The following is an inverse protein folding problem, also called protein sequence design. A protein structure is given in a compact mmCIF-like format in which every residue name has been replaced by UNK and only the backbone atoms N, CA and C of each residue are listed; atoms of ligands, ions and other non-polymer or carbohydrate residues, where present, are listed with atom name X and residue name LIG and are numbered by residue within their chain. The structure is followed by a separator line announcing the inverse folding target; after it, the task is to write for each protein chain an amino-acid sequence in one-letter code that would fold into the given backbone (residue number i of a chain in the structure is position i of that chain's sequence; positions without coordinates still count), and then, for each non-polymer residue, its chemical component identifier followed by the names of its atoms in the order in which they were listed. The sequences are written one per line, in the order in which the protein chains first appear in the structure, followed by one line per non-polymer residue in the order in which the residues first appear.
data_IF_320538088753
#
_entry.id   IF_320538088753
#
_cell.length_a   1.000
_cell.length_b   1.000
_cell.length_c   1.000
_cell.angle_alpha   90.00
_cell.angle_beta   90.00
_cell.angle_gamma   90.00
#
_symmetry.space_group_name_H-M   'P 1'
#
loop_
_entity.id
_entity.type
_entity.pdbx_description
1 polymer ?
#
# COMPACT_ATOMS: atom_id res chain seq x y z
N UNK A 1 3.43 -13.58 5.47
CA UNK A 1 2.50 -12.63 4.17
C UNK A 1 1.43 -13.28 3.35
N UNK A 2 0.02 -12.69 2.90
CA UNK A 2 -0.93 -13.26 2.31
C UNK A 2 -0.36 -13.28 0.68
N UNK A 3 0.20 -15.03 0.47
CA UNK A 3 0.71 -15.12 -1.12
C UNK A 3 0.13 -15.16 -2.02
N UNK A 4 0.19 -14.17 -2.43
CA UNK A 4 -0.44 -14.12 -3.94
C UNK A 4 0.02 -14.49 -5.23
N UNK A 5 -0.06 -15.07 -6.08
CA UNK A 5 0.77 -15.06 -7.49
C UNK A 5 -0.47 -15.31 -8.28
N UNK A 6 0.17 -15.37 -9.98
CA UNK A 6 -0.95 -14.90 -10.72
C UNK A 6 -0.26 -13.99 -11.88
N UNK A 7 -0.89 -13.53 -12.76
CA UNK A 7 -0.87 -12.15 -13.45
C UNK A 7 -1.40 -10.61 -13.23
N UNK A 8 -0.75 -9.82 -13.60
CA UNK A 8 -1.51 -8.25 -13.24
C UNK A 8 -0.97 -7.21 -14.09
N UNK A 9 -1.31 -6.61 -13.84
CA UNK A 9 -0.83 -5.05 -14.37
C UNK A 9 -1.30 -4.13 -13.83
N UNK A 10 0.21 -2.84 -13.98
CA UNK A 10 -0.06 -1.58 -13.74
C UNK A 10 -1.02 -0.74 -13.71
N UNK A 11 -2.29 -0.70 -13.26
CA UNK A 11 -3.40 -0.16 -13.56
C UNK A 11 -3.29 1.30 -13.23
N UNK A 12 -2.79 2.20 -12.23
CA UNK A 12 -2.80 3.35 -11.40
C UNK A 12 -1.26 3.38 -11.06
N UNK A 13 -0.31 4.48 -11.32
CA UNK A 13 0.36 5.19 -10.53
C UNK A 13 -0.08 6.66 -9.92
N UNK A 14 0.40 6.52 -8.73
CA UNK A 14 0.25 7.37 -8.22
C UNK A 14 2.41 8.68 -7.48
N UNK A 15 2.07 9.94 -7.63
CA UNK A 15 3.27 10.49 -6.56
C UNK A 15 3.10 11.08 -5.40
N UNK A 16 3.25 10.41 -4.03
CA UNK A 16 2.65 10.64 -2.93
C UNK A 16 1.64 10.25 -2.98
N UNK A 17 1.17 9.77 -2.70
CA UNK A 17 -0.57 9.05 -2.71
C UNK A 17 -0.77 9.79 -1.46
N UNK A 18 -2.17 9.41 -1.07
CA UNK A 18 -2.74 9.49 0.54
C UNK A 18 -2.92 7.66 0.31
N UNK A 19 -2.58 7.13 1.36
CA UNK A 19 -2.33 6.00 1.96
C UNK A 19 -3.99 6.03 3.22
N UNK A 20 -5.02 5.37 2.80
CA UNK A 20 -6.22 4.52 3.36
C UNK A 20 -6.33 3.27 3.77
N UNK A 21 -5.74 3.07 5.26
CA UNK A 21 -6.17 1.51 6.22
C UNK A 21 -6.90 0.92 5.37
N UNK A 22 -6.66 -1.02 5.07
CA UNK A 22 -8.28 -1.59 5.00
C UNK A 22 -9.11 -1.53 5.99
N UNK A 23 -10.03 -1.83 5.67
CA UNK A 23 -10.68 -2.34 6.83
C UNK A 23 -10.59 -3.74 7.40
N UNK A 24 -9.94 -4.49 7.52
CA UNK A 24 -9.49 -5.67 7.98
C UNK A 24 -8.03 -5.10 8.64
N UNK A 25 -7.29 -4.01 8.36
CA UNK A 25 -5.99 -3.60 8.67
C UNK A 25 -6.65 -2.77 10.29
N UNK A 26 -7.62 -1.83 10.02
CA UNK A 26 -8.24 -1.25 10.94
C UNK A 26 -8.69 -2.04 12.35
N UNK A 27 -9.98 -3.24 11.67
CA UNK A 27 -9.95 -4.07 12.60
C UNK A 27 -8.96 -4.84 13.45
N UNK A 28 -7.78 -5.04 12.93
CA UNK A 28 -6.96 -5.66 13.86
C UNK A 28 -6.25 -4.71 14.41
N UNK A 29 -6.07 -3.17 14.44
CA UNK A 29 -5.06 -2.12 14.11
C UNK A 29 -6.09 -0.85 14.51
N UNK A 30 -6.60 -0.65 15.90
CA UNK A 30 -8.18 0.23 15.80
C UNK A 30 -7.09 1.39 15.84
N UNK A 31 -5.64 1.53 16.21
CA UNK A 31 -5.59 3.30 15.85
C UNK A 31 -5.42 3.50 14.71
N UNK A 32 -5.32 2.59 13.75
CA UNK A 32 -5.14 3.26 11.91
C UNK A 32 -6.21 3.61 11.36
N UNK A 33 -7.50 3.80 12.21
CA UNK A 33 -8.87 4.20 12.05
C UNK A 33 -8.98 5.76 11.83
N UNK A 34 -8.07 6.38 12.72
CA UNK A 34 -7.43 7.93 12.60
C UNK A 34 -7.22 8.51 11.13
N UNK A 35 -6.69 7.34 10.19
CA UNK A 35 -6.31 7.57 9.10
C UNK A 35 -7.82 6.97 8.18
N UNK A 36 -8.73 6.62 8.51
CA UNK A 36 -9.79 5.85 7.71
C UNK A 36 -10.20 7.20 6.56
N UNK A 37 -10.00 8.79 6.63
CA UNK A 37 -10.43 9.41 5.78
C UNK A 37 -9.11 9.79 4.98
N UNK A 38 -8.21 9.15 4.95
CA UNK A 38 -6.73 9.37 4.40
C UNK A 38 -5.58 10.03 5.28
N UNK A 39 -4.51 9.31 5.23
CA UNK A 39 -3.57 9.96 5.99
C UNK A 39 -2.48 10.82 4.06
N UNK A 40 -2.36 11.61 5.24
CA UNK A 40 -2.29 13.05 3.66
C UNK A 40 -0.68 12.06 3.29
N UNK A 41 -0.10 13.25 2.27
CA UNK A 41 1.49 12.36 1.90
C UNK A 41 2.62 13.04 2.67
N UNK A 42 3.57 12.43 2.81
CA UNK A 42 4.92 12.81 3.93
C UNK A 42 5.49 11.77 3.94
N UNK A 43 6.64 11.84 4.73
CA UNK A 43 7.76 10.63 4.97
C UNK A 43 7.44 9.93 5.70
N UNK A 44 6.59 9.81 6.72
CA UNK A 44 5.58 8.93 7.96
C UNK A 44 4.71 8.49 7.03
N UNK A 45 4.48 8.27 5.38
CA UNK A 45 2.84 7.33 4.98
C UNK A 45 3.55 6.44 4.27
N UNK A 46 3.05 4.99 4.64
CA UNK A 46 3.68 4.17 4.14
C UNK A 46 3.82 3.76 2.85
N UNK A 47 2.90 4.59 1.97
CA UNK A 47 3.07 3.80 0.71
C UNK A 47 4.33 4.79 0.11
N UNK A 48 5.02 5.61 0.53
CA UNK A 48 6.39 6.12 0.28
C UNK A 48 5.70 7.40 -0.93
N UNK A 49 7.44 7.91 -1.25
CA UNK A 49 7.08 9.06 -2.45
C UNK A 49 6.06 8.53 -3.34
N UNK A 50 6.47 6.89 -3.92
CA UNK A 50 5.44 6.81 -5.70
C UNK A 50 4.80 5.16 -5.49
N UNK A 51 3.86 4.87 -6.04
CA UNK A 51 3.00 3.86 -5.40
C UNK A 51 2.32 3.52 -6.95
N UNK A 52 2.67 2.06 -7.33
CA UNK A 52 2.15 1.31 -8.51
C UNK A 52 0.77 0.17 -7.78
N UNK A 53 -0.20 0.28 -8.42
CA UNK A 53 -1.68 0.22 -7.76
C UNK A 53 -1.46 -1.16 -8.94
N UNK A 54 -1.73 -2.40 -8.44
CA UNK A 54 -1.94 -4.06 -9.22
C UNK A 54 -3.55 -3.53 -9.91
N UNK A 55 -3.75 -4.09 -10.85
CA UNK A 55 -4.99 -4.40 -11.53
C UNK A 55 -4.84 -6.10 -12.06
N UNK A 56 -6.23 -6.31 -11.66
CA UNK A 56 -6.51 -8.25 -12.35
C UNK A 56 -8.18 -8.29 -13.45
N UNK A 57 -8.09 -8.16 -14.21
CA UNK A 57 -9.74 -8.24 -14.85
C UNK A 57 -9.98 -6.49 -14.43
N UNK A 58 -9.59 -5.23 -14.86
CA UNK A 58 -10.01 -4.40 -14.45
C UNK A 58 -10.45 -4.04 -13.31
N UNK A 59 -10.07 -4.95 -12.12
CA UNK A 59 -10.10 -4.52 -10.80
C UNK A 59 -8.69 -4.37 -9.78
N UNK A 60 -8.66 -3.45 -9.26
CA UNK A 60 -7.58 -3.06 -8.22
C UNK A 60 -7.46 -4.44 -7.59
N UNK A 61 -6.11 -5.26 -7.42
CA UNK A 61 -6.67 -6.23 -6.28
C UNK A 61 -5.79 -6.08 -4.69
N UNK A 62 -5.61 -4.46 -4.38
CA UNK A 62 -4.83 -4.42 -3.37
C UNK A 62 -4.17 -4.85 -3.29
N UNK A 63 -2.67 -5.43 -3.96
CA UNK A 63 -1.62 -5.53 -3.92
C UNK A 63 -0.89 -4.46 -4.67
N UNK A 64 0.34 -3.82 -4.20
CA UNK A 64 0.39 -2.66 -4.22
C UNK A 64 2.33 -2.55 -4.86
N UNK A 65 3.18 -1.91 -5.63
CA UNK A 65 4.13 -2.04 -5.42
C UNK A 65 4.63 -0.21 -4.86
N UNK A 66 5.12 -0.24 -3.30
CA UNK A 66 5.56 1.12 -2.80
C UNK A 66 7.04 1.45 -2.49
N UNK A 67 7.19 2.33 -2.93
CA UNK A 67 8.45 2.96 -1.97
C UNK A 67 8.72 2.87 -0.22
N UNK A 68 9.93 2.55 -0.38
CA UNK A 68 10.26 2.11 1.44
C UNK A 68 10.95 3.82 2.03
N UNK A 69 10.45 4.29 3.12
CA UNK A 69 12.08 5.27 3.86
C UNK A 69 13.00 3.92 4.07
N UNK A 70 12.69 2.92 4.79
CA UNK A 70 13.69 2.28 4.94
C UNK A 70 14.11 0.92 4.15
N UNK A 71 15.21 1.51 2.96
CA UNK A 71 15.36 0.56 1.94
C UNK A 71 16.59 -0.86 2.70
N UNK A 72 16.93 -0.74 3.75
CA UNK A 72 17.53 -2.09 4.49
C UNK A 72 16.59 -3.18 5.14
N UNK A 73 15.46 -2.68 4.42
CA UNK A 73 14.34 -3.94 4.97
C UNK A 73 14.05 -4.74 3.65
N UNK A 74 14.74 -4.14 2.38
CA UNK A 74 14.12 -5.18 1.54
C UNK A 74 15.55 -6.28 1.32
N UNK A 75 14.29 -6.96 0.69
CA UNK A 75 15.05 -9.02 0.53
C UNK A 75 15.30 -9.77 2.29
N UNK A 76 15.09 -8.65 3.30
CA UNK A 76 15.13 -9.68 4.77
C UNK A 76 14.05 -10.06 5.51
N UNK A 77 12.79 -10.03 4.62
CA UNK A 77 11.28 -10.94 5.36
C UNK A 77 11.11 -9.71 6.42
N UNK A 78 11.85 -9.25 6.92
CA UNK A 78 11.09 -8.30 8.35
C UNK A 78 10.03 -7.55 7.87
#
# INVERSE_FOLDING_TARGET
GFLWSGDAYVGRKAEWPIWTPPKEMIKRQPEAAKYAGGMAPGLDNPLGARTLYLYQNGRYTLYTIYSTSDPETIGTNL
#
